data_IF_149642391075
#
_entry.id   IF_149642391075
#
_cell.length_a   1.000
_cell.length_b   1.000
_cell.length_c   1.000
_cell.angle_alpha   90.00
_cell.angle_beta   90.00
_cell.angle_gamma   90.00
#
_symmetry.space_group_name_H-M   'P 1'
#
loop_
_entity.id
_entity.type
_entity.pdbx_description
1 polymer ?
#
# COMPACT_ATOMS: atom_id res chain seq x y z
N UNK A 1 6.52 -18.21 5.72
CA UNK A 1 5.22 -17.91 6.13
C UNK A 1 5.07 -16.32 6.20
N UNK A 2 4.24 -15.87 4.91
CA UNK A 2 4.39 -14.29 4.87
C UNK A 2 3.59 -13.40 6.49
N UNK A 3 4.12 -12.30 6.98
CA UNK A 3 3.42 -11.76 8.26
C UNK A 3 2.22 -11.43 7.56
N UNK A 4 1.27 -11.64 8.51
CA UNK A 4 -0.44 -11.12 8.01
C UNK A 4 -0.13 -9.30 8.64
N UNK A 5 -0.10 -8.69 7.93
CA UNK A 5 -0.64 -7.49 7.84
C UNK A 5 -2.07 -6.94 8.47
N UNK A 6 -2.14 -6.26 9.57
CA UNK A 6 -3.63 -5.77 9.78
C UNK A 6 -4.43 -4.83 8.55
N UNK A 7 -5.60 -4.19 8.80
CA UNK A 7 -5.86 -3.56 7.93
C UNK A 7 -5.11 -2.16 7.80
N UNK A 8 -5.55 -1.72 9.34
CA UNK A 8 -4.73 -0.61 9.68
C UNK A 8 -3.45 -0.01 9.21
N UNK A 9 -2.50 -1.32 9.42
CA UNK A 9 -1.00 -1.08 8.80
C UNK A 9 -0.81 -1.04 7.55
N UNK A 10 -1.88 -2.03 6.57
CA UNK A 10 -1.78 -1.69 5.25
C UNK A 10 -2.46 -0.30 4.74
N UNK A 11 -3.25 0.40 5.54
CA UNK A 11 -3.75 1.91 5.43
C UNK A 11 -2.35 2.56 5.64
N UNK A 12 -1.45 2.39 6.52
CA UNK A 12 -0.36 3.06 7.13
C UNK A 12 0.78 3.55 5.88
N UNK A 13 1.11 1.69 5.21
CA UNK A 13 2.00 1.75 4.28
C UNK A 13 1.23 2.78 2.56
N UNK A 14 0.61 2.64 3.04
CA UNK A 14 -0.20 2.55 1.67
C UNK A 14 -0.34 4.33 1.91
N UNK A 15 -0.80 5.23 2.73
CA UNK A 15 -1.05 6.38 3.15
C UNK A 15 0.64 7.35 2.90
N UNK A 16 1.68 6.29 3.63
CA UNK A 16 3.14 6.73 3.26
C UNK A 16 3.63 6.52 2.01
N UNK A 17 3.12 5.33 1.00
CA UNK A 17 3.44 5.67 0.04
C UNK A 17 2.85 6.75 -0.83
N UNK A 18 1.84 7.71 -0.76
CA UNK A 18 1.24 8.33 -1.21
C UNK A 18 2.35 9.77 -0.82
N UNK A 19 2.67 9.71 0.26
CA UNK A 19 3.15 10.75 0.91
C UNK A 19 4.46 10.97 0.37
N UNK A 20 5.50 9.94 0.22
CA UNK A 20 6.28 9.78 -0.58
C UNK A 20 6.49 10.23 -2.00
N UNK A 21 5.05 10.17 -2.71
CA UNK A 21 4.67 10.58 -3.88
C UNK A 21 5.94 9.24 -5.20
N UNK A 22 5.88 7.95 -4.22
CA UNK A 22 7.44 7.01 -5.06
C UNK A 22 6.23 5.76 -5.83
N UNK A 23 6.87 4.97 -6.82
CA UNK A 23 6.35 4.00 -6.99
C UNK A 23 6.38 2.72 -6.40
N UNK A 24 5.04 2.12 -5.91
CA UNK A 24 5.13 0.82 -5.16
C UNK A 24 6.23 0.00 -4.68
N UNK A 25 7.12 -0.48 -6.05
CA UNK A 25 8.41 -0.75 -5.40
C UNK A 25 9.16 0.02 -4.95
N UNK A 26 9.91 0.92 -4.97
CA UNK A 26 10.59 2.37 -4.28
C UNK A 26 10.18 2.14 -2.96
N UNK A 27 9.07 2.21 -2.38
CA UNK A 27 8.30 2.45 -1.41
C UNK A 27 8.38 1.37 -0.43
N UNK A 28 7.85 0.37 -1.36
CA UNK A 28 7.91 -0.75 -0.34
C UNK A 28 9.44 -1.29 0.10
N UNK A 29 10.25 -1.06 -1.12
CA UNK A 29 12.03 -0.96 -0.62
C UNK A 29 12.19 -0.39 0.99
N UNK A 30 11.64 0.73 1.00
CA UNK A 30 11.32 1.85 2.44
C UNK A 30 10.75 1.51 3.36
N UNK A 31 9.81 0.84 2.82
CA UNK A 31 8.92 0.94 4.02
C UNK A 31 9.22 -0.87 5.05
N UNK A 32 9.90 -1.44 3.88
CA UNK A 32 10.19 -3.20 4.53
C UNK A 32 9.19 -3.99 3.90
N UNK A 33 8.38 -4.05 3.07
CA UNK A 33 7.03 -4.48 2.92
C UNK A 33 7.42 -5.24 1.59
N UNK A 34 6.52 -6.16 1.09
CA UNK A 34 6.75 -6.81 -0.30
C UNK A 34 5.86 -5.93 -1.31
N UNK A 35 6.80 -5.56 -2.58
CA UNK A 35 6.06 -4.56 -3.40
C UNK A 35 4.64 -5.25 -3.75
N UNK A 36 4.53 -6.83 -4.24
CA UNK A 36 3.11 -7.32 -4.57
C UNK A 36 2.38 -7.28 -3.77
N UNK A 37 2.53 -7.28 -2.62
CA UNK A 37 1.70 -6.61 -1.04
C UNK A 37 0.96 -5.68 -1.56
N UNK A 38 2.23 -4.71 -1.21
CA UNK A 38 1.62 -2.79 -1.49
C UNK A 38 1.09 -2.90 -2.47
N UNK A 39 1.34 -2.94 -3.71
CA UNK A 39 0.31 -3.04 -4.96
C UNK A 39 -1.10 -3.27 -4.78
N UNK A 40 -0.85 -5.15 -4.62
CA UNK A 40 -2.18 -5.41 -4.19
C UNK A 40 -3.45 -4.89 -3.34
N UNK A 41 -2.25 -3.96 -2.71
CA UNK A 41 -3.56 -3.05 -1.33
C UNK A 41 -3.85 -1.79 -2.24
N UNK A 42 -3.01 -1.19 -3.09
CA UNK A 42 -2.91 0.12 -3.96
C UNK A 42 -4.25 -0.09 -4.95
N UNK A 43 -4.00 -1.43 -5.06
CA UNK A 43 -5.12 -1.57 -6.41
C UNK A 43 -6.50 -1.61 -5.82
N UNK A 44 -6.97 -2.39 -4.32
CA UNK A 44 -7.76 -2.53 -3.80
C UNK A 44 -8.55 -1.05 -2.77
N UNK A 45 -7.15 -0.26 -2.80
CA UNK A 45 -7.97 0.91 -2.04
C UNK A 45 -8.36 1.86 -3.26
N UNK A 46 -7.83 2.46 -4.32
CA UNK A 46 -7.83 2.94 -5.28
C UNK A 46 -9.13 2.52 -5.91
N UNK A 47 -9.64 1.23 -6.31
CA UNK A 47 -11.04 0.80 -6.46
C UNK A 47 -12.30 1.19 -5.54
N UNK A 48 -11.57 1.95 -4.20
CA UNK A 48 -12.67 2.00 -3.32
C UNK A 48 -12.85 3.58 -3.29
N UNK A 49 -11.63 3.96 -3.45
CA UNK A 49 -11.55 5.73 -3.41
C UNK A 49 -12.21 6.17 -4.92
N UNK A 50 -12.54 5.33 -6.00
CA UNK A 50 -13.21 6.04 -6.98
C UNK A 50 -15.06 5.98 -6.92
N UNK A 51 -14.96 4.94 -5.81
CA UNK A 51 -16.44 4.95 -5.32
C UNK A 51 -17.62 5.96 -4.50
N UNK A 52 -16.67 7.24 -3.99
CA UNK A 52 -16.84 8.50 -3.45
C UNK A 52 -16.94 9.53 -4.15
N UNK A 53 -17.34 9.57 -5.64
CA UNK A 53 -17.73 10.97 -6.31
C UNK A 53 -19.20 10.55 -6.22
#
# INVERSE_FOLDING_TARGET
>A
MGRAYTIEERKAFLNKMYELGKPPREAAKELGVCATSLYCWGKQHDAHRYYEF
#
